data_IF_632779688724
#
_entry.id   IF_632779688724
#
_cell.length_a   1.000
_cell.length_b   1.000
_cell.length_c   1.000
_cell.angle_alpha   90.00
_cell.angle_beta   90.00
_cell.angle_gamma   90.00
#
_symmetry.space_group_name_H-M   'P 1'
#
loop_
_entity.id
_entity.type
_entity.pdbx_description
1 polymer ?
#
# COMPACT_ATOMS: atom_id res chain seq x y z
N UNK A 1 17.81 18.67 3.74
CA UNK A 1 17.86 18.09 2.64
C UNK A 1 18.48 17.74 1.64
N UNK A 2 19.50 16.70 0.97
CA UNK A 2 20.33 16.37 0.06
C UNK A 2 19.93 17.31 -1.25
N UNK A 3 21.12 17.73 -1.71
CA UNK A 3 20.44 18.52 -2.74
C UNK A 3 19.49 17.89 -4.17
N UNK A 4 20.13 16.79 -4.33
CA UNK A 4 20.06 15.70 -5.21
C UNK A 4 18.43 15.57 -5.11
N UNK A 5 17.90 15.57 -4.10
CA UNK A 5 16.35 15.02 -3.65
C UNK A 5 15.59 16.43 -3.69
N UNK A 6 16.29 17.98 -3.62
CA UNK A 6 15.25 18.64 -4.21
C UNK A 6 15.26 18.93 -5.31
N UNK A 7 15.84 18.92 -6.27
CA UNK A 7 15.60 18.57 -7.84
C UNK A 7 15.00 17.49 -8.75
N UNK A 8 14.28 16.64 -7.90
CA UNK A 8 13.94 15.30 -8.16
C UNK A 8 12.33 16.08 -8.76
N UNK A 9 12.10 15.52 -9.95
CA UNK A 9 10.48 15.83 -10.86
C UNK A 9 10.16 14.36 -11.33
N UNK A 10 8.52 14.46 -11.91
CA UNK A 10 8.25 13.36 -11.89
C UNK A 10 8.49 12.48 -13.13
N UNK A 11 9.23 13.45 -14.00
CA UNK A 11 10.00 12.77 -14.88
C UNK A 11 11.34 11.43 -14.56
N UNK A 12 11.64 12.04 -13.61
CA UNK A 12 13.03 11.46 -12.93
C UNK A 12 12.48 9.96 -12.02
N UNK A 13 11.04 10.39 -11.98
CA UNK A 13 10.82 8.91 -11.22
C UNK A 13 10.75 7.56 -11.72
N UNK A 14 10.70 7.46 -13.15
CA UNK A 14 10.33 6.10 -13.73
C UNK A 14 11.57 5.86 -14.95
N UNK A 15 12.53 4.79 -14.88
CA UNK A 15 13.30 4.91 -16.20
C UNK A 15 12.09 4.00 -17.18
N UNK A 16 11.45 2.87 -17.03
CA UNK A 16 10.75 2.04 -17.43
C UNK A 16 9.28 2.09 -17.53
N UNK A 17 8.76 2.89 -15.89
CA UNK A 17 7.34 3.15 -15.84
C UNK A 17 7.13 2.58 -14.76
N UNK A 18 5.96 2.04 -14.17
CA UNK A 18 5.18 1.04 -13.38
C UNK A 18 5.17 0.05 -13.98
N UNK A 19 5.68 -1.21 -13.46
CA UNK A 19 5.11 -2.68 -13.78
C UNK A 19 4.39 -3.67 -12.84
N UNK A 20 3.54 -4.33 -13.27
CA UNK A 20 2.95 -5.38 -12.43
C UNK A 20 3.60 -6.19 -11.15
N UNK A 21 5.22 -6.50 -11.66
CA UNK A 21 6.02 -6.64 -10.21
C UNK A 21 6.04 -5.43 -9.03
N UNK A 22 5.72 -4.36 -9.68
CA UNK A 22 6.07 -3.00 -8.13
C UNK A 22 5.21 -3.24 -7.62
N UNK A 23 3.77 -4.07 -8.16
CA UNK A 23 2.34 -3.89 -6.71
C UNK A 23 3.01 -5.66 -5.97
N UNK A 24 3.52 -6.58 -7.06
CA UNK A 24 4.00 -7.52 -5.88
C UNK A 24 5.26 -7.72 -5.07
N UNK A 25 5.96 -6.29 -5.28
CA UNK A 25 7.39 -5.90 -4.60
C UNK A 25 6.92 -5.38 -3.59
N UNK A 26 6.38 -4.50 -3.55
CA UNK A 26 5.30 -3.63 -2.34
C UNK A 26 4.92 -4.41 -1.34
N UNK A 27 4.02 -5.58 -1.36
CA UNK A 27 3.63 -6.43 -0.48
C UNK A 27 4.63 -7.33 -0.26
N UNK A 28 5.40 -8.00 -1.06
CA UNK A 28 6.34 -8.53 -0.97
C UNK A 28 7.06 -8.06 0.46
N UNK A 29 7.85 -7.02 0.27
CA UNK A 29 8.99 -6.52 0.82
C UNK A 29 8.26 -6.12 2.50
N UNK A 30 6.70 -5.96 2.65
CA UNK A 30 6.13 -5.57 3.98
C UNK A 30 5.47 -7.12 4.45
N UNK A 31 5.63 -8.03 4.08
CA UNK A 31 5.57 -9.31 4.56
C UNK A 31 6.78 -9.65 5.35
N UNK A 32 7.73 -9.65 3.64
CA UNK A 32 9.30 -9.87 4.33
C UNK A 32 9.42 -9.56 6.24
N UNK A 33 9.14 -8.43 6.23
CA UNK A 33 9.20 -7.28 7.24
C UNK A 33 8.93 -7.80 8.44
N UNK A 34 7.43 -7.93 8.49
CA UNK A 34 6.27 -8.16 9.42
C UNK A 34 6.94 -10.17 9.89
N UNK A 35 7.31 -11.05 8.76
CA UNK A 35 7.79 -12.01 9.21
C UNK A 35 8.91 -12.19 9.73
N UNK A 36 10.41 -11.21 9.84
CA UNK A 36 11.52 -11.13 10.07
C UNK A 36 11.18 -10.62 11.55
N UNK A 37 10.36 -9.65 11.93
CA UNK A 37 9.89 -8.79 13.26
C UNK A 37 9.63 -10.46 14.03
N UNK A 38 8.38 -10.99 13.55
CA UNK A 38 7.98 -11.73 14.34
C UNK A 38 8.79 -13.09 14.24
N UNK A 39 9.59 -13.94 13.94
CA UNK A 39 10.86 -14.54 13.53
C UNK A 39 11.68 -13.87 15.25
N UNK A 40 12.26 -12.67 15.11
CA UNK A 40 12.98 -12.00 15.57
C UNK A 40 12.29 -12.03 17.24
N UNK A 41 11.03 -11.81 17.51
CA UNK A 41 10.03 -11.50 18.50
C UNK A 41 10.03 -13.24 19.42
N UNK A 42 9.75 -14.15 18.43
CA UNK A 42 9.88 -15.95 19.17
C UNK A 42 11.03 -16.01 19.56
N UNK A 43 12.11 -15.64 18.82
CA UNK A 43 13.35 -15.91 19.75
C UNK A 43 13.93 -15.22 21.01
N UNK A 44 13.25 -13.96 21.00
CA UNK A 44 13.31 -13.14 22.21
C UNK A 44 12.86 -13.89 23.56
N UNK A 45 10.91 -14.31 22.72
CA UNK A 45 10.30 -15.08 23.61
C UNK A 45 10.44 -15.87 24.62
N UNK A 46 11.12 -16.72 23.84
CA UNK A 46 12.31 -18.02 23.76
C UNK A 46 13.14 -17.54 24.88
N UNK A 47 13.58 -16.52 24.74
CA UNK A 47 15.07 -16.24 25.54
C UNK A 47 14.55 -16.20 26.97
N UNK A 48 13.49 -15.45 26.54
CA UNK A 48 12.60 -15.01 28.79
C UNK A 48 12.06 -16.19 28.87
N UNK A 49 11.49 -17.15 28.20
CA UNK A 49 10.88 -18.16 29.23
C UNK A 49 11.95 -18.74 29.76
N UNK A 50 13.41 -19.13 29.54
CA UNK A 50 14.53 -19.09 29.88
C UNK A 50 14.51 -18.97 31.38
N UNK A 51 14.52 -17.49 31.43
CA UNK A 51 14.48 -16.74 32.73
C UNK A 51 14.04 -17.50 33.99
N UNK A 52 14.92 -17.49 35.32
CA UNK A 52 14.06 -17.42 35.95
C UNK A 52 13.09 -16.61 36.97
N UNK A 53 11.27 -16.23 36.53
CA UNK A 53 11.07 -15.46 37.07
C UNK A 53 9.60 -16.00 37.55
N UNK A 54 9.16 -15.76 38.39
CA UNK A 54 7.38 -15.75 38.31
C UNK A 54 6.36 -16.04 37.45
N UNK A 55 5.62 -16.83 37.40
CA UNK A 55 4.71 -17.22 35.87
C UNK A 55 3.73 -15.73 35.56
N UNK A 56 3.21 -15.22 36.61
CA UNK A 56 2.47 -14.19 36.13
C UNK A 56 3.71 -12.33 35.48
N UNK A 57 4.38 -12.53 35.89
CA UNK A 57 5.25 -11.51 35.67
C UNK A 57 6.05 -11.56 34.12
N UNK A 58 6.47 -13.05 33.88
CA UNK A 58 6.83 -14.08 32.51
C UNK A 58 5.58 -13.05 31.99
N UNK A 59 4.18 -13.35 31.68
CA UNK A 59 2.72 -13.26 31.13
C UNK A 59 2.78 -12.16 30.64
N UNK A 60 3.42 -10.66 31.66
CA UNK A 60 2.99 -9.59 31.46
C UNK A 60 4.02 -9.09 30.75
N UNK A 61 5.20 -9.34 30.62
CA UNK A 61 6.54 -9.09 30.12
C UNK A 61 6.00 -9.35 28.73
N UNK A 62 5.59 -10.95 28.28
CA UNK A 62 5.61 -11.18 27.05
C UNK A 62 4.17 -10.74 26.30
N UNK A 63 3.21 -10.20 27.39
CA UNK A 63 1.68 -10.12 26.82
C UNK A 63 2.32 -8.36 25.90
N UNK A 64 3.27 -7.18 26.65
CA UNK A 64 3.03 -6.06 26.79
C UNK A 64 4.51 -6.03 25.52
N UNK A 65 5.38 -7.20 25.27
CA UNK A 65 6.09 -7.11 24.08
C UNK A 65 5.57 -7.46 22.67
N UNK A 66 4.28 -8.56 22.84
CA UNK A 66 4.00 -8.68 22.05
C UNK A 66 3.17 -7.39 21.08
N UNK A 67 2.59 -7.26 22.15
CA UNK A 67 1.39 -5.72 21.89
C UNK A 67 2.50 -4.90 20.91
N UNK A 68 3.41 -4.16 21.81
CA UNK A 68 4.36 -3.39 20.39
C UNK A 68 4.67 -4.03 19.24
N UNK A 69 4.96 -5.33 19.18
CA UNK A 69 5.18 -5.84 17.72
C UNK A 69 4.36 -5.59 16.72
N UNK A 70 3.37 -6.02 17.46
CA UNK A 70 1.66 -5.91 16.47
C UNK A 70 1.98 -4.25 16.16
N UNK A 71 1.39 -3.54 17.24
CA UNK A 71 1.47 -1.95 17.03
C UNK A 71 2.60 -1.71 15.44
N UNK A 72 3.80 -2.10 15.73
CA UNK A 72 4.81 -1.53 14.39
C UNK A 72 3.97 -2.43 13.12
N UNK A 73 3.97 -3.75 13.19
CA UNK A 73 3.21 -4.49 12.40
C UNK A 73 2.16 -3.95 11.60
N UNK A 74 1.12 -3.06 11.89
CA UNK A 74 0.36 -2.41 11.60
C UNK A 74 0.62 -1.35 11.21
N UNK A 75 1.74 -0.45 11.14
CA UNK A 75 2.21 0.48 10.53
C UNK A 75 2.96 0.26 9.04
N UNK A 76 3.33 -1.52 9.39
CA UNK A 76 3.84 -2.00 7.81
C UNK A 76 2.92 -2.21 6.99
N UNK A 77 1.72 -2.52 7.65
CA UNK A 77 0.39 -2.59 6.64
C UNK A 77 -0.34 -1.46 6.15
N UNK A 78 0.09 -0.72 7.12
CA UNK A 78 -0.26 0.70 6.63
C UNK A 78 0.64 1.39 5.50
N UNK A 79 1.82 1.06 5.37
CA UNK A 79 2.97 1.87 4.70
C UNK A 79 2.20 0.86 3.17
N UNK A 80 1.98 -0.31 3.37
CA UNK A 80 1.51 -1.64 2.61
C UNK A 80 0.48 -0.63 1.85
N UNK A 81 -0.42 -0.30 2.12
CA UNK A 81 -1.89 0.63 1.33
C UNK A 81 -1.31 1.53 1.05
N UNK A 82 -0.86 2.74 1.76
CA UNK A 82 0.03 3.87 0.93
C UNK A 82 0.49 3.71 -0.20
N UNK A 83 1.21 2.90 -0.42
CA UNK A 83 2.29 2.16 -1.24
C UNK A 83 1.62 2.01 -2.57
N UNK A 84 1.12 0.67 -2.35
CA UNK A 84 -0.04 0.09 -3.60
C UNK A 84 -0.87 1.34 -3.75
N UNK A 85 -1.71 2.14 -3.44
CA UNK A 85 -2.34 3.31 -3.89
C UNK A 85 -2.17 4.29 -4.92
N UNK A 86 -0.21 4.75 -4.33
CA UNK A 86 0.18 5.64 -4.92
C UNK A 86 0.75 5.02 -6.12
N UNK A 87 0.86 3.35 -6.08
CA UNK A 87 1.51 2.80 -7.86
C UNK A 87 0.06 2.44 -8.47
N UNK A 88 -1.07 2.27 -7.97
CA UNK A 88 -1.96 1.75 -8.39
C UNK A 88 -2.80 3.13 -9.52
N UNK A 89 -2.56 4.88 -8.35
CA UNK A 89 -2.67 6.35 -8.90
C UNK A 89 -2.02 6.52 -10.15
N UNK A 90 -0.70 6.36 -10.04
CA UNK A 90 0.75 6.25 -11.04
C UNK A 90 0.12 5.76 -12.18
N UNK A 91 -0.38 4.97 -12.38
CA UNK A 91 -0.36 3.77 -13.59
C UNK A 91 -1.41 4.84 -14.23
N UNK A 92 -2.72 5.20 -13.49
CA UNK A 92 -3.49 5.69 -14.32
C UNK A 92 -3.37 6.94 -14.85
N UNK A 93 -2.51 7.71 -14.24
CA UNK A 93 -1.74 9.19 -13.98
C UNK A 93 -1.22 8.83 -15.30
N UNK A 94 0.22 8.47 -15.59
CA UNK A 94 1.36 8.27 -16.16
C UNK A 94 1.26 7.40 -17.20
N UNK A 95 0.66 5.92 -17.31
CA UNK A 95 0.76 5.14 -18.37
C UNK A 95 -0.53 5.25 -19.16
N UNK A 96 -1.77 5.01 -18.65
CA UNK A 96 -2.97 5.15 -19.44
C UNK A 96 -4.08 6.47 -19.94
N UNK A 97 -3.79 7.67 -19.01
CA UNK A 97 -4.28 8.92 -19.25
C UNK A 97 -3.46 9.59 -19.99
N UNK A 98 -3.55 10.08 -21.60
CA UNK A 98 -1.96 11.02 -22.40
C UNK A 98 -2.98 12.74 -21.35
N UNK A 99 -1.88 12.92 -20.75
CA UNK A 99 -2.25 14.25 -20.34
C UNK A 99 -1.61 15.74 -20.84
N UNK A 100 -1.42 14.81 -22.11
CA UNK A 100 -0.69 16.36 -23.21
C UNK A 100 -1.14 17.50 -23.08
N UNK A 101 -1.88 17.77 -23.00
CA UNK A 101 -2.86 19.28 -22.97
C UNK A 101 -3.44 19.91 -21.59
N UNK A 102 -3.30 19.02 -20.35
CA UNK A 102 -4.40 19.06 -19.63
C UNK A 102 -4.09 19.03 -18.29
N UNK A 103 -5.00 19.87 -16.95
CA UNK A 103 -4.66 20.20 -15.62
C UNK A 103 -4.34 19.00 -14.86
N UNK A 104 -3.30 18.88 -14.08
CA UNK A 104 -3.23 18.27 -12.89
C UNK A 104 -4.19 17.41 -12.07
N UNK A 105 -4.43 16.14 -12.42
CA UNK A 105 -5.56 15.62 -11.50
C UNK A 105 -5.37 15.11 -10.42
N UNK A 106 -6.02 15.42 -9.54
CA UNK A 106 -5.72 15.93 -7.83
C UNK A 106 -6.76 14.88 -7.10
N UNK A 107 -6.29 13.45 -6.48
CA UNK A 107 -6.67 12.77 -6.34
C UNK A 107 -7.53 11.69 -7.02
N UNK A 108 -7.77 10.13 -6.88
CA UNK A 108 -8.12 9.10 -6.98
C UNK A 108 -9.38 9.48 -7.82
N UNK A 109 -10.62 10.23 -7.33
CA UNK A 109 -12.16 10.38 -8.42
C UNK A 109 -11.60 11.07 -9.50
N UNK A 110 -11.01 11.77 -9.69
CA UNK A 110 -10.59 12.85 -11.04
C UNK A 110 -9.72 12.44 -12.00
N UNK A 111 -9.27 10.98 -11.46
CA UNK A 111 -8.37 9.68 -12.16
C UNK A 111 -9.26 9.24 -12.95
N UNK A 112 -10.34 8.21 -12.09
CA UNK A 112 -11.17 7.75 -12.54
C UNK A 112 -12.00 7.96 -13.67
N UNK A 113 -12.37 9.22 -13.63
CA UNK A 113 -13.24 9.78 -14.35
C UNK A 113 -12.53 10.22 -15.51
N UNK A 114 -11.67 10.32 -15.49
CA UNK A 114 -10.24 10.86 -16.70
C UNK A 114 -10.23 9.74 -17.25
N UNK A 115 -9.90 8.71 -16.69
CA UNK A 115 -9.72 7.18 -16.95
C UNK A 115 -11.31 6.64 -17.89
N UNK A 116 -12.15 6.77 -17.27
CA UNK A 116 -13.72 6.62 -18.19
C UNK A 116 -13.60 7.00 -19.26
N UNK A 117 -13.36 8.45 -19.30
CA UNK A 117 -13.02 9.43 -20.23
C UNK A 117 -12.11 8.71 -21.65
N UNK A 118 -11.00 8.64 -21.26
CA UNK A 118 -10.38 7.76 -22.09
C UNK A 118 -10.75 6.35 -22.73
N UNK A 119 -12.16 5.89 -22.51
CA UNK A 119 -12.55 4.34 -22.97
C UNK A 119 -11.77 3.27 -22.35
N UNK A 120 -11.63 3.37 -21.11
CA UNK A 120 -10.94 2.23 -20.35
C UNK A 120 -12.21 2.00 -19.34
N UNK A 121 -12.34 0.42 -19.29
CA UNK A 121 -13.60 -0.26 -18.63
C UNK A 121 -13.36 0.22 -17.15
N UNK A 122 -14.35 0.61 -16.02
CA UNK A 122 -14.66 0.57 -14.97
C UNK A 122 -15.99 0.93 -14.68
N UNK A 123 -16.12 0.07 -13.87
CA UNK A 123 -18.02 -0.32 -13.55
C UNK A 123 -18.11 0.54 -11.69
N UNK A 124 -19.40 0.53 -11.52
CA UNK A 124 -19.85 1.73 -10.38
C UNK A 124 -19.43 0.94 -9.18
N UNK A 125 -19.29 -0.71 -9.02
CA UNK A 125 -18.99 -1.21 -7.87
C UNK A 125 -17.44 -1.07 -7.70
N UNK A 126 -16.59 -1.04 -8.37
CA UNK A 126 -15.51 -1.13 -8.52
C UNK A 126 -14.73 0.23 -8.05
N UNK A 127 -15.70 1.44 -8.61
CA UNK A 127 -15.41 2.57 -8.36
C UNK A 127 -15.46 2.82 -6.62
N UNK A 128 -16.42 2.44 -6.33
CA UNK A 128 -17.25 2.34 -4.86
C UNK A 128 -15.94 1.84 -4.30
N UNK A 129 -15.53 0.78 -4.74
CA UNK A 129 -14.63 -0.05 -4.04
C UNK A 129 -13.15 0.41 -3.64
N UNK A 130 -12.77 1.16 -4.82
CA UNK A 130 -11.15 1.83 -4.46
C UNK A 130 -11.79 3.32 -3.87
N UNK A 131 -12.45 4.27 -3.77
CA UNK A 131 -13.32 5.10 -2.87
C UNK A 131 -13.29 4.56 -1.47
N UNK A 132 -13.73 3.35 -1.27
CA UNK A 132 -13.59 3.21 0.31
C UNK A 132 -11.56 2.90 0.18
N UNK A 133 -11.31 2.42 0.18
CA UNK A 133 -9.93 1.68 0.39
C UNK A 133 -9.10 3.30 0.43
N UNK A 134 -8.93 4.15 -0.79
CA UNK A 134 -8.54 5.57 -0.68
C UNK A 134 -9.89 6.48 0.80
N UNK A 135 -10.15 6.33 0.96
CA UNK A 135 -10.96 7.07 2.11
C UNK A 135 -10.65 6.17 3.51
N UNK A 136 -10.47 4.92 3.69
CA UNK A 136 -9.34 4.65 4.52
C UNK A 136 -7.69 4.66 4.82
N UNK A 137 -7.10 5.01 3.34
CA UNK A 137 -6.12 5.39 3.29
C UNK A 137 -5.99 7.04 4.23
N UNK A 138 -6.97 7.57 3.66
CA UNK A 138 -6.59 8.92 3.62
C UNK A 138 -6.75 9.43 5.16
N UNK A 139 -7.64 8.70 5.66
CA UNK A 139 -7.99 8.27 6.97
C UNK A 139 -6.55 8.16 8.17
N UNK A 140 -6.28 7.61 7.86
CA UNK A 140 -4.63 7.30 8.36
C UNK A 140 -3.96 8.19 8.07
N UNK A 141 -3.51 8.60 6.95
CA UNK A 141 -2.48 9.32 6.57
C UNK A 141 -2.69 10.90 7.18
N UNK A 142 -4.50 11.70 7.15
CA UNK A 142 -4.58 12.98 7.65
C UNK A 142 -5.05 13.27 9.31
N UNK A 143 -5.48 11.78 9.47
CA UNK A 143 -5.94 11.73 11.11
C UNK A 143 -4.47 10.29 11.63
N UNK A 144 -3.41 10.66 11.71
CA UNK A 144 -3.07 9.25 11.96
C UNK A 144 -3.44 9.26 13.41
N UNK A 145 -3.22 7.85 13.59
CA UNK A 145 -3.89 7.29 14.90
C UNK A 145 -2.52 7.30 16.20
N UNK A 146 -3.02 7.47 17.10
CA UNK A 146 -1.94 7.79 18.68
C UNK A 146 -0.72 5.98 18.12
N UNK A 147 0.15 6.84 18.58
CA UNK A 147 1.29 5.35 18.45
C UNK A 147 0.85 4.02 19.05
N UNK A 148 0.07 3.97 20.04
CA UNK A 148 0.01 2.58 20.56
C UNK A 148 -1.29 2.34 20.04
N UNK A 149 -2.42 3.08 19.18
CA UNK A 149 -3.82 2.46 18.77
C UNK A 149 -3.47 2.58 17.30
N UNK A 150 -3.13 2.02 16.32
CA UNK A 150 -3.16 2.28 15.02
C UNK A 150 -4.30 1.66 14.38
N UNK A 151 -5.09 2.20 13.69
CA UNK A 151 -6.27 1.61 13.22
C UNK A 151 -5.76 -0.22 12.67
N UNK A 152 -6.44 -1.16 13.01
CA UNK A 152 -5.71 -2.82 12.70
C UNK A 152 -6.39 -2.41 11.20
N UNK A 153 -5.35 -3.16 10.78
CA UNK A 153 -4.90 -3.56 8.95
C UNK A 153 -4.29 -4.90 9.34
N UNK A 154 -4.90 -6.06 8.70
CA UNK A 154 -3.75 -7.25 8.46
C UNK A 154 -3.42 -7.63 7.16
N UNK A 155 -2.35 -8.41 7.41
CA UNK A 155 -2.14 -8.76 5.88
C UNK A 155 -3.42 -9.38 4.91
N UNK A 156 -4.26 -9.68 5.26
CA UNK A 156 -5.74 -10.35 4.55
C UNK A 156 -6.36 -9.15 3.99
N UNK A 157 -6.29 -7.91 4.79
CA UNK A 157 -6.80 -6.79 4.16
C UNK A 157 -6.21 -5.93 3.00
N UNK A 158 -4.54 -6.03 2.93
CA UNK A 158 -4.18 -5.46 2.50
C UNK A 158 -3.85 -6.60 1.17
N UNK A 159 -3.97 -8.00 1.06
CA UNK A 159 -3.98 -9.03 -0.10
C UNK A 159 -5.34 -8.92 -0.99
N UNK A 160 -6.70 -8.31 -0.25
CA UNK A 160 -7.53 -8.32 -0.66
C UNK A 160 -7.48 -6.89 -1.77
N UNK A 161 -6.73 -5.61 -0.83
CA UNK A 161 -6.64 -3.94 -2.02
C UNK A 161 -6.15 -4.56 -3.09
N UNK A 162 -4.65 -5.57 -2.82
CA UNK A 162 -3.82 -6.14 -3.95
C UNK A 162 -4.53 -6.41 -5.03
N UNK A 163 -4.75 -7.81 -4.77
CA UNK A 163 -5.85 -8.48 -5.94
C UNK A 163 -6.92 -7.63 -6.67
N UNK A 164 -7.46 -6.74 -5.65
CA UNK A 164 -8.40 -5.88 -6.83
C UNK A 164 -7.68 -5.27 -7.58
N UNK A 165 -6.96 -4.01 -7.08
CA UNK A 165 -6.28 -3.38 -8.00
C UNK A 165 -4.99 -4.17 -9.42
N UNK A 166 -4.74 -4.90 -9.07
CA UNK A 166 -3.71 -5.85 -9.80
C UNK A 166 -4.86 -6.23 -10.88
N UNK A 167 -6.02 -6.82 -10.58
CA UNK A 167 -6.74 -7.47 -11.90
C UNK A 167 -7.37 -6.53 -12.68
N UNK A 168 -7.37 -4.82 -12.28
CA UNK A 168 -7.97 -3.93 -12.97
C UNK A 168 -6.97 -3.34 -13.77
N UNK A 169 -5.55 -3.33 -13.09
CA UNK A 169 -4.34 -3.05 -13.78
C UNK A 169 -4.02 -3.81 -15.03
N UNK A 170 -4.52 -5.17 -14.57
CA UNK A 170 -3.92 -6.09 -16.05
C UNK A 170 -5.19 -6.39 -16.80
N UNK A 171 -6.31 -5.70 -16.10
CA UNK A 171 -7.56 -5.20 -17.43
C UNK A 171 -7.40 -4.29 -18.52
N UNK A 172 -6.44 -3.30 -17.78
CA UNK A 172 -6.64 -1.68 -18.44
C UNK A 172 -5.18 -2.12 -19.40
N UNK A 173 -4.31 -2.77 -19.12
CA UNK A 173 -2.88 -3.38 -19.95
C UNK A 173 -3.63 -3.87 -20.96
N UNK A 174 -4.11 -4.84 -21.19
CA UNK A 174 -4.70 -5.26 -22.44
C UNK A 174 -5.71 -4.59 -23.28
N UNK A 175 -6.82 -3.60 -22.73
CA UNK A 175 -6.94 -2.49 -22.95
C UNK A 175 -6.20 -1.43 -23.39
N UNK A 176 -5.61 -1.02 -23.18
CA UNK A 176 -3.91 -0.32 -23.93
C UNK A 176 -3.88 -0.52 -25.05
N UNK A 177 -3.50 -1.90 -25.02
CA UNK A 177 -2.74 -3.02 -26.31
C UNK A 177 -3.93 -2.84 -26.99
N UNK A 178 -5.11 -2.83 -26.61
CA UNK A 178 -6.01 -3.03 -27.86
C UNK A 178 -6.61 -2.28 -28.97
N UNK A 179 -6.48 -0.39 -27.65
CA UNK A 179 -6.53 0.57 -28.44
C UNK A 179 -5.27 0.92 -29.58
N UNK A 180 -4.29 0.61 -29.10
CA UNK A 180 -2.94 0.89 -30.06
C UNK A 180 -3.19 0.39 -31.39
N UNK A 181 -4.17 -0.64 -31.58
CA UNK A 181 -3.81 -1.73 -32.25
C UNK A 181 -5.57 -1.18 -33.46
N UNK A 182 -5.57 0.10 -33.40
CA UNK A 182 -7.34 0.32 -34.15
C UNK A 182 -6.64 1.68 -34.02
#
# INVERSE_FOLDING_TARGET
MRKQLKGLTEEDYWLYGIKETDFDHAINLVKEMVEARIEQYEKQATEIRKREMEPDVLDEILADTSYYIDIDNQYLWHFALWRLQGLFEAVITHQLIDLKDSKKLFGLKSKLIALKKNGYSINKNEIDELTLWANLRNAISHSPPEQYAPTSLSEKDITEYYNFIKSLYQRWKIEKVNKINI
#
